data_IF_410551603432
#
_entry.id   IF_410551603432
#
_cell.length_a   1.000
_cell.length_b   1.000
_cell.length_c   1.000
_cell.angle_alpha   90.00
_cell.angle_beta   90.00
_cell.angle_gamma   90.00
#
_symmetry.space_group_name_H-M   'P 1'
#
loop_
_entity.id
_entity.type
_entity.pdbx_description
1 polymer ?
2 polymer ?
3 polymer ?
4 non-polymer ?
5 non-polymer ?
6 non-polymer ?
7 water ?
#
loop_
_entity_poly.entity_id
_entity_poly.type
_entity_poly.pdbx_seq_one_letter_code
_entity_poly.pdbx_strand_id
2 'polydeoxyribonucleotide' '(DA)(DG)(DG)(DA)(DC)(DC)(DOC)' ?
3 'polydeoxyribonucleotide' '(DC)(DT)(DG)(DG)(DG)(DT)(DC)(DC)(DT)' ?
#
# COMPACT_ATOMS: atom_id res chain seq x y z
N UNK A 26 15.28 21.47 5.50
CA UNK A 26 15.81 21.73 4.17
C UNK A 26 15.41 20.66 3.15
N UNK A 27 16.41 20.02 2.55
CA UNK A 27 16.19 19.03 1.49
C UNK A 27 16.29 17.59 1.99
N UNK A 28 15.20 16.85 1.89
CA UNK A 28 15.14 15.51 2.45
C UNK A 28 15.66 14.44 1.48
N UNK A 29 15.88 13.26 2.03
CA UNK A 29 16.20 12.07 1.26
C UNK A 29 15.27 10.97 1.74
N UNK A 30 14.26 10.66 0.93
CA UNK A 30 13.25 9.67 1.24
C UNK A 30 13.53 8.42 0.40
N UNK A 31 13.23 7.24 0.94
CA UNK A 31 13.18 6.04 0.10
C UNK A 31 11.77 5.47 0.10
N UNK A 32 11.35 4.90 -1.02
CA UNK A 32 10.09 4.18 -1.14
C UNK A 32 10.44 2.75 -1.50
N UNK A 33 9.95 1.79 -0.71
CA UNK A 33 10.26 0.39 -0.91
C UNK A 33 9.01 -0.36 -1.29
N UNK A 34 9.13 -1.21 -2.30
CA UNK A 34 7.98 -1.76 -2.99
C UNK A 34 8.29 -3.21 -3.31
N UNK A 35 7.64 -4.15 -2.63
CA UNK A 35 7.97 -5.56 -2.80
C UNK A 35 7.48 -6.13 -4.13
N UNK A 36 8.26 -6.99 -4.75
CA UNK A 36 7.80 -7.61 -5.98
C UNK A 36 6.66 -8.64 -5.74
N UNK A 37 5.65 -8.56 -6.61
CA UNK A 37 4.48 -9.44 -6.60
C UNK A 37 4.19 -10.05 -5.22
N UNK A 38 3.89 -9.19 -4.25
CA UNK A 38 3.94 -9.57 -2.84
C UNK A 38 3.28 -10.89 -2.45
N UNK A 39 1.99 -11.05 -2.72
CA UNK A 39 1.33 -12.31 -2.35
C UNK A 39 1.96 -13.51 -3.06
N UNK A 40 2.14 -13.37 -4.38
CA UNK A 40 2.78 -14.42 -5.18
C UNK A 40 4.13 -14.78 -4.58
N UNK A 41 4.90 -13.75 -4.29
CA UNK A 41 6.23 -13.93 -3.72
C UNK A 41 6.22 -14.65 -2.37
N UNK A 42 5.25 -14.37 -1.51
CA UNK A 42 5.14 -15.07 -0.24
C UNK A 42 4.71 -16.55 -0.42
N UNK A 43 3.89 -16.80 -1.44
CA UNK A 43 3.47 -18.16 -1.72
C UNK A 43 4.62 -18.99 -2.27
N UNK A 44 5.41 -18.39 -3.15
CA UNK A 44 6.55 -19.08 -3.75
C UNK A 44 7.60 -19.43 -2.70
N UNK A 45 7.75 -18.59 -1.70
CA UNK A 45 8.70 -18.86 -0.63
C UNK A 45 8.28 -20.10 0.15
N UNK A 46 6.97 -20.30 0.31
CA UNK A 46 6.44 -21.44 1.06
C UNK A 46 6.64 -22.78 0.35
N UNK A 47 6.62 -22.78 -0.98
CA UNK A 47 7.12 -23.92 -1.75
C UNK A 47 7.45 -23.57 -3.21
N UNK A 48 8.72 -23.78 -3.59
CA UNK A 48 9.24 -23.41 -4.90
C UNK A 48 8.71 -24.31 -6.01
N UNK A 49 7.84 -25.24 -5.65
CA UNK A 49 7.13 -26.04 -6.65
C UNK A 49 6.31 -25.07 -7.51
N UNK A 50 5.95 -23.94 -6.93
CA UNK A 50 5.24 -22.86 -7.61
C UNK A 50 6.22 -22.01 -8.42
N UNK A 51 7.38 -21.72 -7.84
CA UNK A 51 8.41 -20.92 -8.48
C UNK A 51 8.86 -21.61 -9.77
N UNK A 52 9.17 -20.81 -10.79
CA UNK A 52 9.48 -21.30 -12.14
C UNK A 52 8.24 -21.74 -12.94
N UNK A 53 7.17 -22.06 -12.22
CA UNK A 53 5.87 -22.33 -12.85
C UNK A 53 5.05 -21.04 -12.80
N UNK A 54 4.25 -20.76 -13.85
CA UNK A 54 3.37 -19.59 -13.78
C UNK A 54 2.43 -19.68 -12.58
N UNK A 55 2.21 -18.56 -11.88
CA UNK A 55 1.48 -18.58 -10.61
C UNK A 55 0.55 -17.39 -10.41
N UNK A 56 -0.69 -17.67 -10.07
CA UNK A 56 -1.64 -16.63 -9.70
C UNK A 56 -2.12 -16.83 -8.27
N UNK A 57 -2.33 -15.74 -7.55
CA UNK A 57 -2.92 -15.79 -6.21
C UNK A 57 -4.38 -15.37 -6.29
N UNK A 58 -5.25 -16.26 -5.86
CA UNK A 58 -6.66 -16.13 -6.13
C UNK A 58 -7.46 -15.72 -4.92
N UNK A 59 -8.38 -14.78 -5.14
CA UNK A 59 -9.36 -14.42 -4.14
C UNK A 59 -10.69 -14.41 -4.85
N UNK A 60 -11.61 -15.25 -4.37
CA UNK A 60 -12.90 -15.43 -4.99
C UNK A 60 -12.76 -15.69 -6.49
N UNK A 61 -13.40 -14.87 -7.31
CA UNK A 61 -13.35 -15.07 -8.75
C UNK A 61 -12.20 -14.28 -9.39
N UNK A 62 -11.19 -13.94 -8.60
CA UNK A 62 -10.14 -13.05 -9.08
C UNK A 62 -8.74 -13.55 -8.78
N UNK A 63 -7.86 -13.43 -9.77
CA UNK A 63 -6.44 -13.50 -9.47
C UNK A 63 -6.01 -12.06 -9.17
N UNK A 64 -5.62 -11.81 -7.92
CA UNK A 64 -5.35 -10.44 -7.49
C UNK A 64 -3.91 -10.06 -7.83
N UNK A 65 -3.04 -11.07 -7.82
CA UNK A 65 -1.64 -10.89 -8.21
C UNK A 65 -1.03 -12.22 -8.67
N UNK A 66 -0.04 -12.11 -9.57
CA UNK A 66 0.61 -13.29 -10.14
C UNK A 66 2.10 -13.06 -10.16
N UNK A 67 2.89 -14.14 -10.20
CA UNK A 67 4.32 -13.95 -10.38
C UNK A 67 4.66 -13.53 -11.82
N UNK A 68 5.89 -13.04 -12.01
CA UNK A 68 6.30 -12.53 -13.31
C UNK A 68 6.44 -13.67 -14.29
N UNK A 69 6.84 -14.82 -13.76
CA UNK A 69 6.87 -16.08 -14.52
C UNK A 69 5.54 -16.39 -15.20
N UNK A 70 4.54 -15.54 -15.00
CA UNK A 70 3.20 -15.74 -15.52
C UNK A 70 2.63 -14.44 -16.03
N UNK A 71 3.28 -13.34 -15.68
CA UNK A 71 2.75 -12.03 -16.04
C UNK A 71 2.98 -11.77 -17.52
N UNK A 72 4.10 -12.29 -18.03
CA UNK A 72 4.46 -12.12 -19.45
C UNK A 72 3.57 -12.98 -20.35
N UNK A 73 2.95 -13.99 -19.76
CA UNK A 73 2.01 -14.87 -20.48
C UNK A 73 0.58 -14.33 -20.48
N UNK A 74 0.45 -13.01 -20.35
CA UNK A 74 -0.85 -12.37 -20.42
C UNK A 74 -1.53 -12.08 -19.10
N UNK A 75 -1.22 -12.84 -18.05
CA UNK A 75 -1.91 -12.68 -16.77
C UNK A 75 -1.70 -11.30 -16.14
N UNK A 76 -2.79 -10.59 -15.87
CA UNK A 76 -2.72 -9.28 -15.24
C UNK A 76 -3.27 -9.28 -13.80
N UNK A 77 -2.89 -8.26 -13.05
CA UNK A 77 -3.38 -8.11 -11.68
C UNK A 77 -4.87 -7.76 -11.70
N UNK A 78 -5.61 -8.30 -10.74
CA UNK A 78 -7.06 -8.10 -10.66
C UNK A 78 -7.78 -8.54 -11.92
N UNK A 79 -7.22 -9.52 -12.63
CA UNK A 79 -7.82 -10.06 -13.84
C UNK A 79 -8.84 -11.13 -13.50
N UNK A 80 -9.99 -11.11 -14.18
CA UNK A 80 -11.01 -12.15 -14.01
C UNK A 80 -10.40 -13.55 -14.15
N UNK A 81 -10.76 -14.46 -13.25
CA UNK A 81 -10.13 -15.79 -13.21
C UNK A 81 -10.37 -16.61 -14.50
N UNK A 82 -11.49 -16.38 -15.17
CA UNK A 82 -11.78 -17.10 -16.40
C UNK A 82 -11.01 -16.52 -17.59
N UNK A 83 -10.79 -15.21 -17.59
CA UNK A 83 -9.99 -14.58 -18.64
C UNK A 83 -8.52 -14.90 -18.41
N UNK A 84 -8.19 -15.28 -17.18
CA UNK A 84 -6.82 -15.60 -16.80
C UNK A 84 -6.43 -16.96 -17.33
N UNK A 85 -7.42 -17.83 -17.45
CA UNK A 85 -7.23 -19.15 -18.04
C UNK A 85 -7.26 -19.03 -19.56
N UNK A 86 -8.13 -18.15 -20.06
CA UNK A 86 -8.27 -17.80 -21.47
C UNK A 86 -7.05 -17.00 -21.99
N UNK A 87 -5.98 -16.99 -21.23
CA UNK A 87 -4.72 -16.40 -21.66
C UNK A 87 -3.58 -17.26 -21.16
N UNK A 88 -3.93 -18.19 -20.26
CA UNK A 88 -2.96 -19.09 -19.66
C UNK A 88 -3.70 -20.17 -18.86
N UNK A 89 -4.01 -21.30 -19.52
CA UNK A 89 -4.70 -22.41 -18.86
C UNK A 89 -3.77 -23.29 -18.01
N UNK A 90 -2.47 -23.04 -18.05
CA UNK A 90 -1.53 -23.83 -17.28
C UNK A 90 -1.04 -23.12 -16.01
N UNK A 91 -1.74 -22.07 -15.60
CA UNK A 91 -1.34 -21.37 -14.38
C UNK A 91 -1.75 -22.11 -13.11
N UNK A 92 -0.89 -22.07 -12.10
CA UNK A 92 -1.20 -22.59 -10.79
C UNK A 92 -1.95 -21.53 -9.98
N UNK A 93 -3.12 -21.90 -9.49
CA UNK A 93 -3.91 -20.98 -8.68
C UNK A 93 -3.76 -21.33 -7.22
N UNK A 94 -3.52 -20.32 -6.39
CA UNK A 94 -3.44 -20.52 -4.94
C UNK A 94 -4.42 -19.57 -4.30
N UNK A 95 -5.09 -20.00 -3.25
CA UNK A 95 -6.09 -19.15 -2.61
C UNK A 95 -5.44 -18.25 -1.58
N UNK A 96 -5.54 -16.94 -1.80
CA UNK A 96 -4.95 -15.99 -0.91
C UNK A 96 -6.00 -15.08 -0.31
N UNK A 97 -7.19 -15.63 -0.09
CA UNK A 97 -8.25 -14.93 0.64
C UNK A 97 -7.91 -14.67 2.10
N UNK A 98 -7.04 -15.49 2.67
CA UNK A 98 -6.63 -15.34 4.06
C UNK A 98 -5.34 -14.55 4.11
N UNK A 99 -5.38 -13.37 4.72
CA UNK A 99 -4.26 -12.44 4.63
C UNK A 99 -3.19 -12.68 5.68
N UNK A 100 -3.49 -13.57 6.62
CA UNK A 100 -2.67 -13.80 7.79
C UNK A 100 -1.18 -13.85 7.52
N UNK A 101 -0.76 -14.75 6.63
CA UNK A 101 0.66 -14.92 6.35
C UNK A 101 1.29 -13.70 5.65
N UNK A 102 0.55 -13.04 4.76
CA UNK A 102 1.08 -11.86 4.08
C UNK A 102 1.27 -10.71 5.06
N UNK A 103 0.29 -10.55 5.95
CA UNK A 103 0.30 -9.54 7.01
C UNK A 103 1.48 -9.72 7.95
N UNK A 104 1.76 -10.95 8.34
CA UNK A 104 2.88 -11.19 9.23
C UNK A 104 4.19 -10.86 8.53
N UNK A 105 4.26 -11.17 7.25
CA UNK A 105 5.41 -10.83 6.46
C UNK A 105 5.52 -9.32 6.28
N UNK A 106 4.39 -8.67 6.00
CA UNK A 106 4.34 -7.22 5.91
C UNK A 106 5.05 -6.51 7.08
N UNK A 107 4.75 -6.91 8.31
CA UNK A 107 5.35 -6.28 9.48
C UNK A 107 6.79 -6.69 9.73
N UNK A 108 7.19 -7.83 9.21
CA UNK A 108 8.58 -8.22 9.32
C UNK A 108 9.43 -7.28 8.42
N UNK A 109 8.87 -6.92 7.28
CA UNK A 109 9.52 -5.99 6.39
C UNK A 109 9.61 -4.62 7.07
N UNK A 110 8.48 -4.11 7.54
CA UNK A 110 8.47 -2.81 8.20
C UNK A 110 9.45 -2.79 9.37
N UNK A 111 9.49 -3.86 10.16
CA UNK A 111 10.40 -3.88 11.30
C UNK A 111 11.87 -3.90 10.91
N UNK A 112 12.20 -4.55 9.81
CA UNK A 112 13.57 -4.55 9.34
C UNK A 112 13.96 -3.12 8.91
N UNK A 113 13.11 -2.48 8.14
CA UNK A 113 13.33 -1.09 7.75
C UNK A 113 13.45 -0.20 8.98
N UNK A 114 12.62 -0.44 9.99
CA UNK A 114 12.67 0.35 11.22
C UNK A 114 13.99 0.23 11.94
N UNK A 115 14.79 -0.78 11.60
CA UNK A 115 16.11 -0.91 12.19
C UNK A 115 17.05 0.17 11.67
N UNK A 116 16.94 0.45 10.37
CA UNK A 116 17.73 1.50 9.72
C UNK A 116 17.43 2.89 10.29
N UNK A 117 16.16 3.32 10.17
CA UNK A 117 15.69 4.56 10.78
C UNK A 117 14.29 4.27 11.32
N UNK A 118 13.98 4.80 12.51
CA UNK A 118 12.75 4.46 13.23
C UNK A 118 11.43 4.96 12.62
N UNK A 119 11.47 5.99 11.76
CA UNK A 119 10.24 6.59 11.25
C UNK A 119 9.89 5.99 9.90
N UNK A 120 9.17 4.87 9.93
CA UNK A 120 8.80 4.19 8.70
C UNK A 120 7.31 4.30 8.51
N UNK A 121 6.90 4.65 7.31
CA UNK A 121 5.49 4.81 7.03
C UNK A 121 5.01 3.70 6.12
N UNK A 122 4.01 2.94 6.55
CA UNK A 122 3.47 1.90 5.68
C UNK A 122 2.44 2.48 4.72
N UNK A 123 2.32 1.85 3.57
CA UNK A 123 1.24 2.11 2.65
C UNK A 123 0.82 0.74 2.14
N UNK A 124 -0.31 0.24 2.62
CA UNK A 124 -0.75 -1.11 2.31
C UNK A 124 0.19 -2.11 2.93
N UNK A 125 0.20 -3.34 2.41
CA UNK A 125 1.03 -4.39 3.00
C UNK A 125 2.43 -4.44 2.44
N UNK A 126 2.65 -3.90 1.24
CA UNK A 126 3.95 -4.10 0.58
C UNK A 126 4.76 -2.85 0.24
N UNK A 127 4.40 -1.71 0.83
CA UNK A 127 5.10 -0.45 0.58
C UNK A 127 5.47 0.29 1.84
N UNK A 128 6.70 0.79 1.86
CA UNK A 128 7.18 1.61 2.96
C UNK A 128 7.96 2.85 2.52
N UNK A 129 7.70 3.94 3.21
CA UNK A 129 8.52 5.10 3.08
C UNK A 129 9.39 5.19 4.29
N UNK A 130 10.62 5.59 4.10
CA UNK A 130 11.53 5.80 5.21
C UNK A 130 12.24 7.11 4.97
N UNK A 131 12.27 7.98 5.97
CA UNK A 131 13.01 9.24 5.86
C UNK A 131 14.46 8.97 6.18
N UNK A 132 15.31 9.01 5.16
CA UNK A 132 16.73 8.69 5.31
C UNK A 132 17.61 9.90 5.60
N UNK A 133 17.00 11.07 5.78
CA UNK A 133 17.78 12.31 5.86
C UNK A 133 18.84 12.32 6.95
N UNK A 134 18.42 12.19 8.21
CA UNK A 134 19.38 12.19 9.32
C UNK A 134 20.45 11.11 9.13
N UNK A 135 20.05 9.92 8.70
CA UNK A 135 21.01 8.86 8.43
C UNK A 135 22.01 9.23 7.32
N UNK A 136 21.53 9.89 6.27
CA UNK A 136 22.41 10.34 5.19
C UNK A 136 23.45 11.34 5.74
N UNK A 137 22.98 12.30 6.52
CA UNK A 137 23.85 13.24 7.23
C UNK A 137 24.91 12.56 8.08
N UNK A 138 24.49 11.68 8.98
CA UNK A 138 25.44 10.98 9.85
C UNK A 138 26.55 10.31 9.05
N UNK A 139 26.21 9.67 7.94
CA UNK A 139 27.24 8.99 7.17
C UNK A 139 28.22 9.96 6.54
N UNK A 140 27.72 11.07 6.01
CA UNK A 140 28.61 12.04 5.39
C UNK A 140 29.55 12.66 6.41
N UNK A 141 29.07 12.86 7.62
CA UNK A 141 29.92 13.39 8.67
C UNK A 141 31.02 12.41 9.06
N UNK A 142 30.82 11.13 8.76
CA UNK A 142 31.82 10.10 9.02
C UNK A 142 32.93 10.15 7.97
N UNK A 143 32.57 10.59 6.76
CA UNK A 143 33.51 10.64 5.64
C UNK A 143 34.53 11.76 5.80
N UNK A 144 35.70 11.56 5.19
CA UNK A 144 36.72 12.59 5.10
C UNK A 144 36.56 13.31 3.76
N UNK A 145 37.30 14.40 3.58
CA UNK A 145 37.29 15.13 2.30
C UNK A 145 38.01 14.33 1.21
N UNK A 146 38.53 13.17 1.60
CA UNK A 146 39.19 12.26 0.68
C UNK A 146 38.16 11.41 -0.04
N UNK A 147 37.33 10.72 0.75
CA UNK A 147 36.42 9.71 0.24
C UNK A 147 35.13 10.29 -0.35
N UNK A 148 34.99 11.61 -0.22
CA UNK A 148 33.82 12.32 -0.73
C UNK A 148 33.77 12.34 -2.26
N UNK A 149 34.84 11.87 -2.88
CA UNK A 149 34.92 11.84 -4.33
C UNK A 149 34.97 10.41 -4.85
N UNK A 150 34.92 9.45 -3.92
CA UNK A 150 34.91 8.04 -4.27
C UNK A 150 33.48 7.47 -4.23
N UNK A 151 32.58 8.22 -3.59
CA UNK A 151 31.17 7.84 -3.48
C UNK A 151 30.53 7.50 -4.84
N UNK A 152 29.75 6.43 -4.89
CA UNK A 152 29.15 5.98 -6.13
C UNK A 152 27.67 5.73 -5.96
N UNK A 153 26.97 5.62 -7.08
CA UNK A 153 25.56 5.29 -7.03
C UNK A 153 25.37 3.77 -6.94
N UNK A 154 24.32 3.37 -6.21
CA UNK A 154 23.90 1.99 -6.18
C UNK A 154 22.58 1.92 -6.93
N UNK A 155 22.56 1.16 -8.02
CA UNK A 155 21.38 1.05 -8.86
C UNK A 155 21.34 2.03 -10.02
N UNK A 156 20.19 2.13 -10.66
CA UNK A 156 19.99 3.05 -11.78
C UNK A 156 19.93 4.50 -11.34
N UNK A 157 20.32 5.40 -12.23
CA UNK A 157 20.07 6.82 -12.01
C UNK A 157 18.91 7.11 -12.93
N UNK A 158 17.90 7.84 -12.47
CA UNK A 158 16.75 8.09 -13.34
C UNK A 158 17.19 8.92 -14.57
N UNK A 159 16.79 8.46 -15.76
CA UNK A 159 17.00 9.19 -17.00
C UNK A 159 18.47 9.24 -17.43
N UNK A 160 19.30 8.39 -16.83
CA UNK A 160 20.72 8.34 -17.15
C UNK A 160 21.39 9.68 -16.97
N UNK A 161 20.84 10.49 -16.07
CA UNK A 161 21.39 11.79 -15.79
C UNK A 161 22.78 11.60 -15.23
N UNK A 162 23.63 12.60 -15.47
CA UNK A 162 25.01 12.57 -15.05
C UNK A 162 25.10 13.03 -13.62
N UNK A 163 25.95 12.35 -12.87
CA UNK A 163 26.16 12.71 -11.49
C UNK A 163 27.17 13.82 -11.45
N UNK A 164 27.02 14.71 -10.48
CA UNK A 164 27.99 15.76 -10.27
C UNK A 164 28.37 15.75 -8.79
N UNK A 165 29.54 15.19 -8.49
CA UNK A 165 29.99 14.97 -7.10
C UNK A 165 30.24 16.24 -6.31
N UNK A 166 30.12 17.38 -6.96
CA UNK A 166 30.37 18.60 -6.22
C UNK A 166 29.03 19.15 -5.78
N UNK A 167 27.99 18.61 -6.40
CA UNK A 167 26.62 18.96 -6.05
C UNK A 167 26.26 18.18 -4.79
N UNK A 168 26.12 18.89 -3.68
CA UNK A 168 25.90 18.25 -2.40
C UNK A 168 24.54 17.54 -2.32
N UNK A 169 23.55 18.03 -3.08
CA UNK A 169 22.28 17.32 -3.20
C UNK A 169 22.50 15.99 -3.95
N UNK A 170 23.38 15.97 -4.94
CA UNK A 170 23.66 14.73 -5.65
C UNK A 170 24.31 13.71 -4.72
N UNK A 171 25.20 14.18 -3.88
CA UNK A 171 25.99 13.32 -3.01
C UNK A 171 25.12 12.66 -1.93
N UNK A 172 24.17 13.43 -1.40
CA UNK A 172 23.23 12.93 -0.42
C UNK A 172 22.30 11.87 -1.02
N UNK A 173 21.83 12.11 -2.25
CA UNK A 173 20.99 11.16 -2.94
C UNK A 173 21.74 9.84 -3.28
N UNK A 174 23.02 9.91 -3.60
CA UNK A 174 23.79 8.69 -3.82
C UNK A 174 23.93 7.89 -2.53
N UNK A 175 24.14 8.60 -1.42
CA UNK A 175 24.31 7.94 -0.13
C UNK A 175 22.99 7.23 0.19
N UNK A 176 21.89 7.92 -0.11
CA UNK A 176 20.56 7.39 0.05
C UNK A 176 20.31 6.15 -0.79
N UNK A 177 20.97 6.05 -1.94
CA UNK A 177 20.78 4.90 -2.81
C UNK A 177 21.62 3.74 -2.29
N UNK A 178 22.71 4.05 -1.59
CA UNK A 178 23.53 3.01 -0.95
C UNK A 178 22.80 2.42 0.25
N UNK A 179 22.11 3.27 0.99
CA UNK A 179 21.30 2.79 2.10
C UNK A 179 20.16 1.95 1.53
N UNK A 180 19.49 2.46 0.49
CA UNK A 180 18.40 1.69 -0.13
C UNK A 180 18.86 0.29 -0.56
N UNK A 181 20.09 0.19 -1.06
CA UNK A 181 20.64 -1.08 -1.47
C UNK A 181 20.90 -2.02 -0.27
N UNK A 182 21.31 -1.45 0.85
CA UNK A 182 21.51 -2.21 2.07
C UNK A 182 20.19 -2.75 2.60
N UNK A 183 19.19 -1.88 2.67
CA UNK A 183 17.82 -2.30 2.93
C UNK A 183 17.43 -3.50 2.06
N UNK A 184 17.48 -3.35 0.74
CA UNK A 184 17.07 -4.41 -0.16
C UNK A 184 17.86 -5.69 0.10
N UNK A 185 19.14 -5.56 0.43
CA UNK A 185 19.98 -6.72 0.62
C UNK A 185 19.59 -7.45 1.91
N UNK A 186 19.38 -6.68 2.97
CA UNK A 186 18.92 -7.19 4.25
C UNK A 186 17.56 -7.93 4.16
N UNK A 187 16.59 -7.35 3.48
CA UNK A 187 15.29 -7.96 3.30
C UNK A 187 15.42 -9.30 2.63
N UNK A 188 16.42 -9.41 1.77
CA UNK A 188 16.56 -10.64 1.03
C UNK A 188 17.30 -11.69 1.86
N UNK A 189 18.43 -11.32 2.47
CA UNK A 189 19.20 -12.23 3.29
C UNK A 189 18.40 -12.69 4.53
N UNK A 190 17.66 -11.77 5.14
CA UNK A 190 16.96 -12.05 6.38
C UNK A 190 15.54 -12.54 6.23
N UNK A 191 14.86 -12.15 5.15
CA UNK A 191 13.47 -12.56 4.95
C UNK A 191 13.19 -13.19 3.60
N UNK A 192 14.19 -13.22 2.71
CA UNK A 192 14.00 -13.87 1.41
C UNK A 192 13.15 -13.11 0.41
N UNK A 193 12.84 -11.84 0.69
CA UNK A 193 11.99 -11.03 -0.18
C UNK A 193 12.78 -10.07 -1.11
N UNK A 194 12.32 -9.93 -2.35
CA UNK A 194 12.88 -8.93 -3.25
C UNK A 194 11.90 -7.78 -3.45
N UNK A 195 12.45 -6.59 -3.67
CA UNK A 195 11.64 -5.41 -3.91
C UNK A 195 12.34 -4.36 -4.74
N UNK A 196 11.57 -3.38 -5.19
CA UNK A 196 12.14 -2.20 -5.81
C UNK A 196 12.24 -1.10 -4.78
N UNK A 197 13.25 -0.23 -4.95
CA UNK A 197 13.36 0.99 -4.15
C UNK A 197 13.55 2.25 -5.02
N UNK A 198 12.93 3.35 -4.62
CA UNK A 198 13.20 4.62 -5.26
C UNK A 198 13.71 5.61 -4.24
N UNK A 199 14.79 6.29 -4.56
CA UNK A 199 15.31 7.35 -3.69
C UNK A 199 15.10 8.72 -4.35
N UNK A 200 14.45 9.64 -3.63
CA UNK A 200 14.18 10.97 -4.15
C UNK A 200 14.03 11.96 -3.00
N UNK A 201 13.58 13.18 -3.31
CA UNK A 201 13.62 14.26 -2.32
C UNK A 201 12.30 14.43 -1.58
N UNK A 202 11.24 13.85 -2.10
CA UNK A 202 10.03 13.75 -1.32
C UNK A 202 9.30 12.40 -1.53
N UNK A 203 8.11 12.27 -0.93
CA UNK A 203 7.44 11.00 -0.94
C UNK A 203 6.82 10.69 -2.29
N UNK A 204 6.18 11.69 -2.87
CA UNK A 204 5.63 11.56 -4.22
C UNK A 204 6.67 11.08 -5.22
N UNK A 205 7.85 11.69 -5.21
CA UNK A 205 8.84 11.41 -6.23
C UNK A 205 9.55 10.05 -6.01
N UNK A 206 9.82 9.71 -4.74
CA UNK A 206 10.35 8.39 -4.41
C UNK A 206 9.44 7.28 -4.95
N UNK A 207 8.14 7.46 -4.77
CA UNK A 207 7.17 6.45 -5.19
C UNK A 207 7.01 6.37 -6.70
N UNK A 208 7.24 7.49 -7.39
CA UNK A 208 7.07 7.53 -8.84
C UNK A 208 8.25 6.88 -9.53
N UNK A 209 9.41 7.02 -8.90
CA UNK A 209 10.65 6.55 -9.50
C UNK A 209 11.02 5.10 -9.10
N UNK A 210 10.42 4.60 -8.01
CA UNK A 210 10.76 3.26 -7.52
C UNK A 210 10.29 2.21 -8.49
N UNK A 211 9.30 2.56 -9.29
CA UNK A 211 8.80 1.63 -10.28
C UNK A 211 9.39 1.80 -11.67
N UNK A 212 10.39 2.66 -11.83
CA UNK A 212 10.94 2.85 -13.17
C UNK A 212 11.61 1.57 -13.68
N UNK A 213 12.37 0.90 -12.83
CA UNK A 213 12.95 -0.41 -13.20
C UNK A 213 12.43 -1.51 -12.30
N UNK A 214 11.62 -2.41 -12.86
CA UNK A 214 11.00 -3.53 -12.15
C UNK A 214 11.34 -4.86 -12.82
N UNK A 215 11.34 -5.96 -12.06
CA UNK A 215 11.23 -6.01 -10.60
C UNK A 215 12.61 -6.04 -9.98
N UNK A 216 12.66 -5.97 -8.66
CA UNK A 216 13.90 -6.17 -7.93
C UNK A 216 15.05 -5.28 -8.40
N UNK A 217 14.80 -3.98 -8.56
CA UNK A 217 15.85 -3.01 -8.91
C UNK A 217 15.60 -1.72 -8.18
N UNK A 218 16.55 -0.80 -8.22
CA UNK A 218 16.35 0.49 -7.57
C UNK A 218 16.84 1.63 -8.43
N UNK A 219 16.18 2.78 -8.29
CA UNK A 219 16.43 3.91 -9.15
C UNK A 219 16.49 5.11 -8.24
N UNK A 220 17.40 6.05 -8.55
CA UNK A 220 17.49 7.30 -7.81
C UNK A 220 17.21 8.50 -8.72
N UNK A 221 16.51 9.49 -8.19
CA UNK A 221 16.09 10.63 -8.98
C UNK A 221 16.90 11.85 -8.57
N UNK A 222 17.75 12.33 -9.47
CA UNK A 222 18.47 13.59 -9.23
C UNK A 222 17.54 14.76 -9.51
N UNK A 223 17.77 15.89 -8.84
CA UNK A 223 16.81 17.00 -8.95
C UNK A 223 16.50 17.48 -10.36
N UNK A 224 17.46 17.49 -11.28
CA UNK A 224 17.18 18.10 -12.57
C UNK A 224 16.34 17.23 -13.52
N UNK A 225 16.06 16.00 -13.09
CA UNK A 225 15.31 15.08 -13.93
C UNK A 225 13.87 14.97 -13.47
N UNK A 226 13.55 15.73 -12.43
CA UNK A 226 12.25 15.71 -11.82
C UNK A 226 11.07 16.07 -12.77
N UNK A 227 11.23 17.12 -13.56
CA UNK A 227 10.18 17.47 -14.49
C UNK A 227 10.03 16.33 -15.52
N UNK A 228 11.16 15.78 -15.98
CA UNK A 228 11.12 14.66 -16.91
C UNK A 228 10.26 13.55 -16.32
N UNK A 229 10.48 13.26 -15.03
CA UNK A 229 9.74 12.22 -14.31
C UNK A 229 8.22 12.46 -14.31
N UNK A 230 7.78 13.64 -13.87
CA UNK A 230 6.35 13.90 -13.84
C UNK A 230 5.73 14.06 -15.21
N UNK A 231 6.47 14.59 -16.19
CA UNK A 231 5.91 14.68 -17.52
C UNK A 231 5.95 13.33 -18.23
N UNK A 232 6.72 12.39 -17.68
CA UNK A 232 6.71 11.01 -18.21
C UNK A 232 5.35 10.33 -18.08
N UNK A 233 4.50 10.80 -17.16
CA UNK A 233 3.18 10.19 -16.95
C UNK A 233 2.20 10.52 -18.06
N UNK A 234 1.26 9.62 -18.31
CA UNK A 234 0.31 9.82 -19.41
C UNK A 234 -1.09 10.23 -18.99
N UNK A 235 -1.44 10.06 -17.73
CA UNK A 235 -2.70 10.64 -17.24
C UNK A 235 -2.65 10.99 -15.77
N UNK A 236 -3.38 12.04 -15.40
CA UNK A 236 -3.39 12.55 -14.03
C UNK A 236 -3.76 11.46 -13.02
N UNK A 237 -4.50 10.46 -13.49
CA UNK A 237 -4.91 9.33 -12.67
C UNK A 237 -3.72 8.56 -12.14
N UNK A 238 -2.54 8.82 -12.71
CA UNK A 238 -1.33 8.08 -12.35
C UNK A 238 -0.57 8.77 -11.24
N UNK A 239 -1.00 9.99 -10.90
CA UNK A 239 -0.43 10.73 -9.78
C UNK A 239 -1.03 10.20 -8.50
N UNK A 240 -0.19 9.66 -7.60
CA UNK A 240 -0.72 9.17 -6.33
C UNK A 240 -1.32 10.28 -5.48
N UNK A 241 -2.61 10.20 -5.19
CA UNK A 241 -3.32 11.25 -4.47
C UNK A 241 -4.54 11.64 -5.28
N UNK A 242 -4.47 11.32 -6.56
CA UNK A 242 -5.54 11.57 -7.49
C UNK A 242 -6.18 10.23 -7.76
N UNK A 243 -7.30 9.97 -7.12
CA UNK A 243 -7.94 8.67 -7.23
C UNK A 243 -9.07 8.60 -8.23
N UNK A 244 -9.99 7.67 -8.00
CA UNK A 244 -11.07 7.41 -8.96
C UNK A 244 -11.94 8.64 -9.25
N UNK A 245 -12.48 9.26 -8.21
CA UNK A 245 -13.40 10.36 -8.39
C UNK A 245 -12.72 11.65 -8.90
N UNK A 246 -11.66 12.08 -8.24
CA UNK A 246 -10.98 13.33 -8.59
C UNK A 246 -10.53 13.36 -10.05
N UNK A 247 -10.12 12.20 -10.54
CA UNK A 247 -9.73 12.02 -11.93
C UNK A 247 -10.90 12.31 -12.84
N UNK A 248 -12.00 11.61 -12.59
CA UNK A 248 -13.22 11.78 -13.37
C UNK A 248 -13.70 13.22 -13.33
N UNK A 249 -13.40 13.92 -12.24
CA UNK A 249 -13.77 15.32 -12.11
C UNK A 249 -12.87 16.23 -12.95
N UNK A 250 -11.55 16.02 -12.85
CA UNK A 250 -10.61 16.80 -13.64
C UNK A 250 -10.84 16.57 -15.13
N UNK A 251 -11.13 15.32 -15.47
CA UNK A 251 -11.35 14.91 -16.86
C UNK A 251 -12.57 15.62 -17.45
N UNK A 252 -13.46 16.07 -16.57
CA UNK A 252 -14.66 16.81 -16.97
C UNK A 252 -14.42 18.32 -17.00
N UNK A 253 -13.17 18.72 -16.88
CA UNK A 253 -12.82 20.13 -17.02
C UNK A 253 -11.81 20.31 -18.14
N UNK A 254 -11.68 19.29 -18.98
CA UNK A 254 -10.71 19.30 -20.06
C UNK A 254 -9.25 19.15 -19.62
N UNK A 255 -9.08 18.48 -18.47
CA UNK A 255 -7.76 18.25 -17.87
C UNK A 255 -7.35 16.78 -17.95
N UNK A 256 -6.42 16.50 -18.86
CA UNK A 256 -6.00 15.11 -19.11
C UNK A 256 -4.56 14.86 -18.72
N UNK A 257 -3.67 15.79 -19.07
CA UNK A 257 -2.25 15.61 -18.82
C UNK A 257 -1.83 16.29 -17.54
N UNK A 258 -0.65 15.90 -17.06
CA UNK A 258 0.02 16.55 -15.95
C UNK A 258 0.20 18.07 -16.20
N UNK A 259 0.48 18.44 -17.44
CA UNK A 259 0.65 19.84 -17.75
C UNK A 259 -0.67 20.61 -17.78
N UNK A 260 -1.72 19.98 -18.29
CA UNK A 260 -3.05 20.56 -18.17
C UNK A 260 -3.35 20.92 -16.70
N UNK A 261 -3.05 20.00 -15.78
CA UNK A 261 -3.23 20.28 -14.34
C UNK A 261 -2.22 21.29 -13.80
N UNK A 262 -1.01 21.30 -14.35
CA UNK A 262 -0.01 22.28 -13.96
C UNK A 262 -0.45 23.70 -14.31
N UNK A 263 -1.00 23.86 -15.51
CA UNK A 263 -1.24 25.19 -16.09
C UNK A 263 -2.66 25.71 -15.84
N UNK A 264 -3.53 24.85 -15.33
CA UNK A 264 -4.94 25.18 -15.18
C UNK A 264 -5.13 26.26 -14.11
N UNK A 265 -6.28 26.91 -14.12
CA UNK A 265 -6.52 28.05 -13.23
C UNK A 265 -6.78 27.63 -11.78
N UNK A 266 -5.94 28.11 -10.86
CA UNK A 266 -6.08 27.79 -9.44
C UNK A 266 -7.48 28.06 -8.89
N UNK A 267 -8.05 29.23 -9.23
CA UNK A 267 -9.35 29.62 -8.69
C UNK A 267 -10.45 28.64 -9.08
N UNK A 268 -10.53 28.31 -10.35
CA UNK A 268 -11.59 27.40 -10.83
C UNK A 268 -11.49 26.05 -10.14
N UNK A 269 -10.26 25.59 -10.00
CA UNK A 269 -9.95 24.26 -9.48
C UNK A 269 -10.41 24.10 -8.03
N UNK A 270 -10.24 25.14 -7.22
CA UNK A 270 -10.77 25.14 -5.86
C UNK A 270 -12.30 24.97 -5.87
N UNK A 271 -12.95 25.59 -6.84
CA UNK A 271 -14.40 25.61 -6.91
C UNK A 271 -15.05 24.24 -7.18
N UNK A 272 -14.27 23.26 -7.60
CA UNK A 272 -14.82 21.95 -7.94
C UNK A 272 -14.38 20.85 -6.97
N UNK A 273 -13.31 21.12 -6.23
CA UNK A 273 -12.66 20.09 -5.44
C UNK A 273 -12.43 20.57 -4.02
N UNK A 274 -12.37 21.89 -3.86
CA UNK A 274 -12.11 22.48 -2.56
C UNK A 274 -10.68 22.96 -2.51
N UNK A 275 -10.46 24.10 -1.86
CA UNK A 275 -9.13 24.68 -1.75
C UNK A 275 -8.10 23.69 -1.18
N UNK A 276 -8.57 22.64 -0.52
CA UNK A 276 -7.67 21.62 0.01
C UNK A 276 -7.18 20.70 -1.10
N UNK A 277 -8.10 20.04 -1.78
CA UNK A 277 -7.74 19.14 -2.87
C UNK A 277 -6.99 19.87 -4.00
N UNK A 278 -7.46 21.06 -4.31
CA UNK A 278 -6.91 21.85 -5.39
C UNK A 278 -5.44 22.16 -5.17
N UNK A 279 -5.13 22.88 -4.10
CA UNK A 279 -3.77 23.34 -3.92
C UNK A 279 -2.79 22.19 -3.66
N UNK A 280 -3.29 21.07 -3.16
CA UNK A 280 -2.41 19.92 -2.96
C UNK A 280 -2.14 19.22 -4.27
N UNK A 281 -3.19 18.86 -5.01
CA UNK A 281 -2.96 18.13 -6.26
C UNK A 281 -2.25 18.98 -7.32
N UNK A 282 -2.45 20.29 -7.26
CA UNK A 282 -1.75 21.11 -8.24
C UNK A 282 -0.28 21.10 -7.88
N UNK A 283 0.03 21.09 -6.59
CA UNK A 283 1.42 21.04 -6.17
C UNK A 283 2.06 19.71 -6.55
N UNK A 284 1.30 18.63 -6.38
CA UNK A 284 1.74 17.32 -6.84
C UNK A 284 2.07 17.34 -8.33
N UNK A 285 1.31 18.12 -9.09
CA UNK A 285 1.51 18.17 -10.54
C UNK A 285 2.87 18.72 -10.92
N UNK A 286 3.52 19.42 -9.99
CA UNK A 286 4.88 19.92 -10.22
C UNK A 286 5.93 19.09 -9.49
N UNK A 287 5.55 17.86 -9.11
CA UNK A 287 6.41 16.99 -8.31
C UNK A 287 6.73 17.53 -6.92
N UNK A 288 5.84 18.35 -6.39
CA UNK A 288 6.04 19.02 -5.11
C UNK A 288 5.21 18.33 -4.06
N UNK A 289 5.85 17.92 -2.98
CA UNK A 289 5.16 17.22 -1.92
C UNK A 289 5.96 17.39 -0.65
N UNK A 290 5.38 18.07 0.32
CA UNK A 290 6.13 18.34 1.53
C UNK A 290 5.61 17.57 2.74
N UNK A 291 4.66 16.65 2.48
CA UNK A 291 4.13 15.75 3.52
C UNK A 291 5.24 14.96 4.20
N UNK A 292 5.29 15.01 5.52
CA UNK A 292 6.34 14.28 6.25
C UNK A 292 6.12 12.75 6.20
N UNK A 293 7.20 12.01 6.30
CA UNK A 293 7.09 10.58 6.45
C UNK A 293 6.64 10.39 7.88
N UNK A 294 5.46 9.81 8.02
CA UNK A 294 4.82 9.60 9.33
C UNK A 294 4.98 8.17 9.83
N UNK A 295 5.66 8.00 10.96
CA UNK A 295 5.77 6.67 11.62
C UNK A 295 4.43 5.98 11.86
N UNK A 296 4.23 4.84 11.20
CA UNK A 296 2.95 4.14 11.24
C UNK A 296 2.67 3.41 12.56
N UNK A 297 3.68 2.70 13.06
CA UNK A 297 3.56 1.92 14.29
C UNK A 297 2.50 0.82 14.25
N UNK A 298 2.07 0.36 15.44
CA UNK A 298 0.97 -0.61 15.49
C UNK A 298 -0.24 0.00 14.82
N UNK A 299 -1.11 -0.83 14.22
CA UNK A 299 -2.26 -0.34 13.45
C UNK A 299 -3.31 0.39 14.27
N UNK A 300 -4.21 1.09 13.60
CA UNK A 300 -5.30 1.81 14.24
C UNK A 300 -6.56 0.96 14.22
N UNK A 301 -6.54 -0.10 13.42
CA UNK A 301 -7.69 -0.95 13.29
C UNK A 301 -7.29 -2.28 12.69
N UNK A 302 -8.11 -3.30 12.93
CA UNK A 302 -7.92 -4.60 12.29
C UNK A 302 -9.27 -5.27 12.15
N UNK A 303 -9.57 -5.72 10.94
CA UNK A 303 -10.87 -6.23 10.60
C UNK A 303 -10.78 -7.57 9.90
N UNK A 304 -11.96 -8.10 9.55
CA UNK A 304 -12.08 -9.35 8.83
C UNK A 304 -13.23 -9.18 7.87
N UNK A 305 -12.99 -9.50 6.60
CA UNK A 305 -13.96 -9.19 5.55
C UNK A 305 -14.24 -10.44 4.75
N UNK A 306 -15.39 -10.45 4.09
CA UNK A 306 -15.79 -11.54 3.21
C UNK A 306 -16.93 -11.07 2.32
N UNK A 307 -16.87 -11.42 1.04
CA UNK A 307 -17.95 -11.12 0.10
C UNK A 307 -18.52 -12.42 -0.47
N UNK A 308 -19.72 -12.34 -1.03
CA UNK A 308 -20.45 -13.51 -1.49
C UNK A 308 -21.50 -13.04 -2.49
N UNK A 309 -22.00 -13.96 -3.32
CA UNK A 309 -22.96 -13.57 -4.36
C UNK A 309 -24.32 -13.20 -3.78
N UNK A 310 -24.70 -13.83 -2.67
CA UNK A 310 -26.01 -13.59 -2.08
C UNK A 310 -26.10 -13.95 -0.60
N UNK A 311 -26.85 -13.15 0.14
CA UNK A 311 -27.11 -13.40 1.56
C UNK A 311 -28.32 -12.59 2.00
N UNK A 312 -29.47 -13.26 2.07
CA UNK A 312 -30.74 -12.58 2.33
C UNK A 312 -31.47 -13.12 3.56
N UNK A 313 -30.71 -13.67 4.51
CA UNK A 313 -31.28 -14.17 5.75
C UNK A 313 -30.62 -13.53 6.98
N UNK A 314 -31.16 -13.80 8.17
CA UNK A 314 -30.59 -13.31 9.41
C UNK A 314 -29.73 -14.40 10.03
N UNK A 315 -29.97 -15.65 9.63
CA UNK A 315 -29.20 -16.78 10.14
C UNK A 315 -27.90 -16.92 9.36
N UNK A 316 -27.96 -16.66 8.06
CA UNK A 316 -26.78 -16.67 7.22
C UNK A 316 -25.84 -15.58 7.71
N UNK A 317 -26.31 -14.34 7.65
CA UNK A 317 -25.57 -13.21 8.18
C UNK A 317 -24.97 -13.50 9.56
N UNK A 318 -25.80 -13.91 10.52
CA UNK A 318 -25.29 -14.17 11.86
C UNK A 318 -24.15 -15.17 11.86
N UNK A 319 -24.24 -16.18 11.00
CA UNK A 319 -23.19 -17.19 10.92
C UNK A 319 -21.88 -16.64 10.33
N UNK A 320 -21.98 -15.92 9.23
CA UNK A 320 -20.81 -15.27 8.64
C UNK A 320 -20.15 -14.34 9.66
N UNK A 321 -20.96 -13.48 10.26
CA UNK A 321 -20.55 -12.58 11.34
C UNK A 321 -19.84 -13.31 12.47
N UNK A 322 -20.30 -14.52 12.80
CA UNK A 322 -19.68 -15.31 13.85
C UNK A 322 -18.27 -15.78 13.51
N UNK A 323 -18.04 -16.13 12.25
CA UNK A 323 -16.71 -16.60 11.83
C UNK A 323 -15.71 -15.44 11.85
N UNK A 324 -16.14 -14.30 11.32
CA UNK A 324 -15.32 -13.10 11.26
C UNK A 324 -14.88 -12.66 12.66
N UNK A 325 -15.81 -12.67 13.60
CA UNK A 325 -15.47 -12.30 14.96
C UNK A 325 -14.49 -13.28 15.59
N UNK A 326 -14.60 -14.55 15.24
CA UNK A 326 -13.75 -15.58 15.83
C UNK A 326 -12.29 -15.43 15.40
N UNK A 327 -12.08 -15.15 14.11
CA UNK A 327 -10.74 -14.91 13.59
C UNK A 327 -10.21 -13.59 14.15
N UNK A 328 -11.03 -12.55 14.08
CA UNK A 328 -10.72 -11.27 14.70
C UNK A 328 -10.25 -11.44 16.15
N UNK A 329 -11.02 -12.21 16.92
CA UNK A 329 -10.71 -12.44 18.33
C UNK A 329 -9.35 -13.08 18.54
N UNK A 330 -8.92 -13.91 17.59
CA UNK A 330 -7.56 -14.47 17.66
C UNK A 330 -6.49 -13.39 17.55
N UNK A 331 -6.75 -12.40 16.71
CA UNK A 331 -5.83 -11.32 16.49
C UNK A 331 -5.94 -10.29 17.60
N UNK A 332 -7.05 -10.33 18.33
CA UNK A 332 -7.34 -9.30 19.31
C UNK A 332 -6.42 -9.35 20.53
N UNK A 333 -5.64 -10.42 20.64
CA UNK A 333 -4.62 -10.50 21.67
C UNK A 333 -3.51 -9.48 21.41
N UNK A 334 -2.29 -9.98 21.25
CA UNK A 334 -1.11 -9.16 20.89
C UNK A 334 -0.88 -7.95 21.80
N UNK A 335 -0.73 -6.78 21.18
CA UNK A 335 -0.03 -5.57 21.61
C UNK A 335 -0.66 -4.83 22.80
N UNK A 337 -2.71 -4.74 22.20
CA UNK A 337 -3.46 -4.11 23.27
C UNK A 337 -4.98 -4.37 23.16
N UNK A 338 -5.91 -3.53 23.58
CA UNK A 338 -7.32 -3.86 23.45
C UNK A 338 -8.14 -2.75 22.77
N UNK A 339 -9.14 -3.15 21.98
CA UNK A 339 -10.06 -2.26 21.25
C UNK A 339 -11.25 -1.80 22.08
N UNK A 340 -11.64 -0.55 21.94
CA UNK A 340 -12.75 -0.01 22.69
C UNK A 340 -13.91 0.38 21.79
N UNK A 341 -13.84 -0.01 20.51
CA UNK A 341 -14.98 0.21 19.60
C UNK A 341 -15.11 -0.97 18.64
N UNK A 342 -16.33 -1.23 18.18
CA UNK A 342 -16.56 -2.29 17.22
C UNK A 342 -17.49 -1.74 16.15
N UNK A 343 -17.20 -2.06 14.89
CA UNK A 343 -18.14 -1.69 13.83
C UNK A 343 -18.42 -2.83 12.88
N UNK A 344 -19.58 -2.73 12.23
CA UNK A 344 -20.05 -3.72 11.30
C UNK A 344 -20.31 -3.00 9.98
N UNK A 345 -19.92 -3.63 8.89
CA UNK A 345 -20.03 -3.02 7.57
C UNK A 345 -20.79 -3.98 6.67
N UNK A 346 -21.69 -3.46 5.86
CA UNK A 346 -22.42 -4.29 4.91
C UNK A 346 -22.33 -3.68 3.51
N UNK A 347 -22.79 -4.41 2.50
CA UNK A 347 -22.85 -3.86 1.14
C UNK A 347 -24.20 -4.15 0.48
N UNK A 348 -24.65 -3.24 -0.37
CA UNK A 348 -25.97 -3.35 -0.96
C UNK A 348 -25.96 -3.81 -2.42
N UNK A 349 -27.07 -4.42 -2.84
CA UNK A 349 -27.27 -4.90 -4.21
C UNK A 349 -26.31 -6.03 -4.61
N UNK A 356 -22.67 2.98 -1.25
CA UNK A 356 -22.62 1.53 -1.31
C UNK A 356 -22.45 0.90 0.06
N UNK A 357 -21.32 1.19 0.69
CA UNK A 357 -21.05 0.73 2.05
C UNK A 357 -22.02 1.36 3.05
N UNK A 358 -22.34 0.61 4.10
CA UNK A 358 -23.08 1.16 5.24
C UNK A 358 -22.50 0.56 6.51
N UNK A 359 -22.21 1.39 7.51
CA UNK A 359 -21.68 0.88 8.76
C UNK A 359 -22.54 1.25 9.98
N UNK A 360 -22.27 0.58 11.09
CA UNK A 360 -22.83 0.92 12.39
C UNK A 360 -21.81 0.56 13.43
N UNK A 361 -21.42 1.52 14.27
CA UNK A 361 -20.54 1.19 15.36
C UNK A 361 -21.15 1.55 16.73
N UNK A 362 -20.38 1.26 17.76
CA UNK A 362 -20.78 1.44 19.14
C UNK A 362 -19.55 0.99 19.91
N UNK A 363 -19.42 1.42 21.17
CA UNK A 363 -18.25 0.99 21.95
C UNK A 363 -18.45 -0.38 22.58
N UNK A 364 -17.34 -0.98 23.04
CA UNK A 364 -17.35 -2.32 23.61
C UNK A 364 -17.29 -2.27 25.12
N UNK A 365 -18.38 -2.65 25.79
CA UNK A 365 -18.57 -2.56 27.24
C UNK A 365 -17.36 -3.05 28.04
N UNK A 366 -17.15 -2.45 29.21
CA UNK A 366 -15.95 -2.67 30.02
C UNK A 366 -15.56 -4.13 30.22
N UNK A 367 -16.46 -4.89 30.83
CA UNK A 367 -16.18 -6.29 31.18
C UNK A 367 -15.89 -7.13 29.93
N UNK A 368 -16.46 -6.72 28.79
CA UNK A 368 -16.21 -7.38 27.53
C UNK A 368 -14.74 -7.26 27.13
N UNK A 369 -14.10 -6.16 27.56
CA UNK A 369 -12.70 -5.89 27.23
C UNK A 369 -11.71 -6.73 28.04
N UNK A 370 -12.07 -7.99 28.32
CA UNK A 370 -11.22 -8.92 29.05
C UNK A 370 -11.16 -10.29 28.37
N UNK A 371 -9.95 -10.69 27.96
CA UNK A 371 -9.77 -11.88 27.12
C UNK A 371 -9.17 -13.06 27.90
N UNK A 378 -17.59 -17.65 27.45
CA UNK A 378 -16.56 -17.28 26.50
C UNK A 378 -16.41 -15.77 26.45
N UNK A 379 -16.52 -15.21 25.24
CA UNK A 379 -16.54 -13.76 25.03
C UNK A 379 -17.33 -13.49 23.75
N UNK A 380 -17.48 -14.53 22.94
CA UNK A 380 -18.21 -14.44 21.68
C UNK A 380 -19.64 -13.97 21.93
N UNK A 381 -20.31 -14.66 22.87
CA UNK A 381 -21.75 -14.53 23.13
C UNK A 381 -22.33 -13.12 23.20
N UNK A 382 -21.79 -12.24 24.07
CA UNK A 382 -22.38 -10.89 24.07
C UNK A 382 -21.91 -10.07 22.85
N UNK A 383 -20.69 -10.34 22.39
CA UNK A 383 -20.19 -9.71 21.17
C UNK A 383 -21.12 -9.95 20.00
N UNK A 384 -21.59 -11.19 19.84
CA UNK A 384 -22.46 -11.53 18.71
C UNK A 384 -23.77 -10.78 18.81
N UNK A 385 -24.17 -10.52 20.05
CA UNK A 385 -25.43 -9.82 20.28
C UNK A 385 -25.35 -8.36 19.91
N UNK A 386 -24.29 -7.69 20.40
CA UNK A 386 -23.99 -6.31 20.00
C UNK A 386 -24.01 -6.17 18.48
N UNK A 387 -23.29 -7.05 17.79
CA UNK A 387 -23.17 -6.99 16.34
C UNK A 387 -24.51 -7.17 15.65
N UNK A 388 -25.30 -8.14 16.11
CA UNK A 388 -26.58 -8.41 15.49
C UNK A 388 -27.61 -7.30 15.73
N UNK A 389 -27.55 -6.69 16.91
CA UNK A 389 -28.34 -5.49 17.17
C UNK A 389 -27.89 -4.38 16.20
N UNK A 390 -26.58 -4.22 16.06
CA UNK A 390 -26.02 -3.29 15.07
C UNK A 390 -26.46 -3.69 13.67
N UNK A 391 -26.47 -4.99 13.42
CA UNK A 391 -26.95 -5.55 12.18
C UNK A 391 -28.41 -5.16 11.91
N UNK A 392 -29.29 -5.47 12.86
CA UNK A 392 -30.72 -5.20 12.72
C UNK A 392 -31.01 -3.71 12.57
N UNK A 393 -30.17 -2.89 13.19
CA UNK A 393 -30.34 -1.44 13.14
C UNK A 393 -30.31 -0.89 11.71
N UNK A 394 -29.58 -1.57 10.83
CA UNK A 394 -29.29 -1.01 9.51
C UNK A 394 -29.93 -1.78 8.36
N UNK A 395 -30.44 -2.97 8.67
CA UNK A 395 -31.15 -3.73 7.65
C UNK A 395 -32.48 -4.27 8.19
N UNK A 396 -33.53 -4.16 7.38
CA UNK A 396 -34.88 -4.59 7.77
C UNK A 396 -35.01 -6.11 7.69
N UNK A 397 -34.84 -6.78 8.82
CA UNK A 397 -34.72 -8.25 8.87
C UNK A 397 -36.01 -9.00 8.57
N UNK A 398 -37.08 -8.26 8.29
CA UNK A 398 -38.34 -8.86 7.87
C UNK A 398 -38.76 -8.29 6.52
N UNK A 399 -37.78 -7.72 5.82
CA UNK A 399 -37.95 -7.21 4.45
C UNK A 399 -36.97 -7.93 3.50
N UNK A 400 -37.20 -7.80 2.18
CA UNK A 400 -36.18 -8.34 1.27
C UNK A 400 -34.90 -7.50 1.33
N UNK A 401 -33.76 -8.16 1.41
CA UNK A 401 -32.47 -7.50 1.45
C UNK A 401 -31.37 -8.39 0.87
N UNK A 402 -30.52 -7.83 0.04
CA UNK A 402 -29.51 -8.61 -0.66
C UNK A 402 -28.07 -8.15 -0.36
N UNK A 403 -27.43 -8.84 0.58
CA UNK A 403 -26.09 -8.47 1.02
C UNK A 403 -24.97 -9.15 0.21
N UNK A 404 -23.97 -8.38 -0.21
CA UNK A 404 -22.86 -8.91 -1.00
C UNK A 404 -21.48 -8.75 -0.34
N UNK A 405 -21.47 -8.39 0.95
CA UNK A 405 -20.24 -8.23 1.73
C UNK A 405 -20.53 -8.06 3.23
N UNK A 406 -19.67 -8.62 4.07
CA UNK A 406 -19.78 -8.42 5.51
C UNK A 406 -18.41 -8.26 6.16
N UNK A 407 -18.25 -7.21 6.97
CA UNK A 407 -16.98 -6.97 7.66
C UNK A 407 -17.16 -6.57 9.13
N UNK A 408 -16.31 -7.13 9.98
CA UNK A 408 -16.29 -6.79 11.40
C UNK A 408 -14.99 -6.08 11.79
N UNK A 409 -15.10 -4.82 12.21
CA UNK A 409 -13.93 -4.01 12.55
C UNK A 409 -13.77 -3.69 14.04
N UNK A 410 -12.56 -3.90 14.55
CA UNK A 410 -12.14 -3.37 15.85
C UNK A 410 -11.31 -2.12 15.64
N UNK A 411 -11.75 -0.99 16.16
CA UNK A 411 -10.91 0.20 16.13
C UNK A 411 -10.78 0.79 17.52
N UNK A 412 -10.47 2.09 17.58
CA UNK A 412 -10.22 2.81 18.82
C UNK A 412 -9.41 2.02 19.85
N UNK A 413 -8.19 1.66 19.46
CA UNK A 413 -7.36 0.76 20.25
C UNK A 413 -6.62 1.44 21.39
N UNK A 414 -6.72 0.86 22.58
CA UNK A 414 -5.99 1.30 23.76
C UNK A 414 -5.21 0.15 24.36
#
# INVERSE_FOLDING_TARGET
MELADVGAAASSQGVHDQVLPTPNASSRVIVHVDLDCFYAQVEMISNPELKDKPLGVQQKYLVVTCNYEARKLGVKKLMNVRDAKEKCPQLVLVNGEDLTRYREMSYKVTELLEEFSPVVERLGFDENFVDLTEMVEKRLQQLQSDELSAVTVSGHVYNNQSINLLDVLHIRLLVGSQIAAEMREAMYNQLGLTGCAGVASNKLLAKLVSGVFKPNQQTVLLPESCQHLIHSLNHIKEIPGIGYKTAKCLEALGINSVRDLQTFSPKILEKELGISVAQRIQKLSFGEDNSPVILSGPPQSFSEEDSFKKCSSEVEAKNKIEELLASLLNRVCQDGRKPHTVRLIIRRYSSEKHYGRESRQCPIPSHVIQKLGTGNYDVMTPMVDILMKLFRNMVNVKMPFHLTLLSVCFCNLKALNTAK
#
